data_IF_680819881479
#
_entry.id   IF_680819881479
#
_cell.length_a   1.000
_cell.length_b   1.000
_cell.length_c   1.000
_cell.angle_alpha   90.00
_cell.angle_beta   90.00
_cell.angle_gamma   90.00
#
_symmetry.space_group_name_H-M   'P 1'
#
loop_
_entity.id
_entity.type
_entity.pdbx_description
1 polymer ?
#
# COMPACT_ATOMS: atom_id res chain seq x y z
N UNK A 1 -11.10 -2.94 5.34
CA UNK A 1 -10.21 -2.82 4.14
C UNK A 1 -9.74 -4.19 3.08
N UNK A 2 -9.72 -4.09 1.71
CA UNK A 2 -9.01 -4.68 1.59
C UNK A 2 -7.19 -5.33 1.47
N UNK A 3 -7.23 -6.11 1.79
CA UNK A 3 -5.66 -6.27 1.38
C UNK A 3 -5.18 -7.35 0.71
N UNK A 4 -4.93 -7.18 -0.77
CA UNK A 4 -4.41 -7.97 -2.09
C UNK A 4 -3.12 -8.39 -1.42
N UNK A 5 -2.80 -9.49 -2.55
CA UNK A 5 -0.97 -10.04 -2.73
C UNK A 5 -0.80 -10.63 -3.99
N UNK A 6 0.46 -10.05 -4.66
CA UNK A 6 0.56 -10.52 -5.63
C UNK A 6 2.22 -11.28 -5.47
N UNK A 7 2.48 -11.45 -6.46
CA UNK A 7 4.30 -11.48 -6.65
C UNK A 7 4.91 -10.43 -7.41
N UNK A 8 6.39 -10.03 -7.03
CA UNK A 8 6.64 -8.97 -7.72
C UNK A 8 6.25 -9.07 -9.56
N UNK A 9 6.67 -10.29 -9.91
CA UNK A 9 7.01 -10.62 -11.48
C UNK A 9 5.10 -9.83 -11.76
N UNK A 10 3.79 -10.36 -11.46
CA UNK A 10 2.81 -10.21 -11.54
C UNK A 10 2.25 -8.95 -11.34
N UNK A 11 2.82 -8.71 -10.42
CA UNK A 11 2.68 -6.94 -9.89
C UNK A 11 3.55 -5.91 -11.20
N UNK A 12 4.38 -6.52 -11.90
CA UNK A 12 5.03 -5.57 -13.04
C UNK A 12 4.31 -5.32 -13.62
N UNK A 13 3.56 -6.83 -14.43
CA UNK A 13 3.21 -7.30 -15.29
C UNK A 13 1.66 -6.45 -15.23
N UNK A 14 1.00 -6.28 -13.74
CA UNK A 14 -0.47 -5.85 -13.56
C UNK A 14 0.10 -4.55 -13.05
N UNK A 15 0.80 -3.16 -13.23
CA UNK A 15 0.84 -2.48 -12.38
C UNK A 15 0.02 -1.27 -12.47
N UNK A 16 -0.59 -1.13 -13.45
CA UNK A 16 -1.67 0.06 -13.28
C UNK A 16 -3.09 -0.59 -12.87
N UNK A 17 -3.65 -1.72 -12.75
CA UNK A 17 -4.92 -2.68 -11.92
C UNK A 17 -4.80 -2.24 -10.48
N UNK A 18 -3.17 -2.51 -10.66
CA UNK A 18 -2.44 -2.57 -8.61
C UNK A 18 -2.84 -0.91 -8.58
N UNK A 19 -2.18 0.01 -9.06
CA UNK A 19 -2.08 1.36 -8.52
C UNK A 19 -3.64 1.82 -8.45
N UNK A 20 -4.14 1.68 -9.65
CA UNK A 20 -5.75 1.55 -9.61
C UNK A 20 -7.01 1.66 -8.04
N UNK A 21 -6.22 0.07 -7.95
CA UNK A 21 -6.85 -0.53 -6.66
C UNK A 21 -6.71 0.57 -5.29
N UNK A 22 -5.27 0.77 -5.16
CA UNK A 22 -4.40 1.15 -4.05
C UNK A 22 -4.82 2.66 -4.26
N UNK A 23 -5.35 3.29 -5.31
CA UNK A 23 -5.94 4.72 -5.08
C UNK A 23 -7.08 5.07 -4.87
N UNK A 24 -7.76 3.92 -5.78
CA UNK A 24 -9.36 4.50 -5.58
C UNK A 24 -10.05 3.60 -4.47
N UNK A 25 -9.24 2.25 -4.47
CA UNK A 25 -10.43 1.26 -3.55
C UNK A 25 -9.97 1.30 -1.74
N UNK A 26 -9.20 2.51 -1.73
CA UNK A 26 -7.97 2.33 -0.47
C UNK A 26 -7.60 1.01 -0.41
N UNK A 27 -7.26 0.24 -1.44
CA UNK A 27 -6.58 -0.59 -0.75
C UNK A 27 -5.29 -1.14 -0.71
N UNK A 28 -5.12 -2.55 0.23
CA UNK A 28 -3.10 -2.60 0.44
C UNK A 28 -2.59 -3.36 -0.56
N UNK A 29 -1.78 -3.43 -0.82
CA UNK A 29 -1.13 -4.44 -1.66
C UNK A 29 0.28 -4.63 -1.22
N UNK A 30 0.23 -6.01 -0.80
CA UNK A 30 1.41 -6.86 -0.76
C UNK A 30 2.20 -7.19 -2.04
N UNK A 31 3.23 -7.29 -1.64
CA UNK A 31 4.55 -7.05 -3.18
C UNK A 31 5.16 -8.45 -2.36
N UNK A 32 4.79 -9.73 -2.90
CA UNK A 32 6.06 -10.45 -2.34
C UNK A 32 6.78 -10.98 -3.65
N UNK A 33 7.98 -11.72 -3.21
CA UNK A 33 9.50 -11.77 -4.00
C UNK A 33 9.58 -13.32 -3.21
N UNK A 34 10.31 -14.25 -4.03
CA UNK A 34 10.24 -15.57 -3.28
C UNK A 34 9.76 -16.26 -2.65
N UNK A 35 8.50 -15.77 -2.42
CA UNK A 35 7.40 -16.09 -1.21
C UNK A 35 7.47 -15.68 0.18
N UNK A 36 7.97 -14.03 -0.22
CA UNK A 36 8.06 -13.72 1.12
C UNK A 36 7.71 -12.04 1.26
N UNK A 37 6.95 -11.27 2.09
CA UNK A 37 6.43 -9.76 1.82
C UNK A 37 8.05 -9.13 1.77
N UNK A 38 7.95 -8.32 0.72
CA UNK A 38 9.03 -8.02 -0.22
C UNK A 38 8.51 -6.18 0.21
N UNK A 39 7.41 -5.96 0.06
CA UNK A 39 6.98 -4.46 0.45
C UNK A 39 5.46 -4.32 0.60
N UNK A 40 5.04 -3.48 1.03
CA UNK A 40 3.54 -3.17 0.80
C UNK A 40 3.49 -2.31 -0.04
N UNK A 41 2.20 -1.79 -0.64
CA UNK A 41 1.53 -0.73 -1.51
C UNK A 41 0.80 0.07 -0.64
N UNK A 42 0.41 1.07 -0.49
CA UNK A 42 -0.21 1.70 0.36
C UNK A 42 -1.13 3.07 -0.28
N UNK A 43 -2.03 3.05 0.08
CA UNK A 43 -2.85 4.86 -0.36
C UNK A 43 -1.79 5.91 0.22
N UNK A 44 -1.04 6.71 -0.47
CA UNK A 44 -0.55 8.20 0.24
C UNK A 44 -1.47 8.67 1.04
N UNK A 45 -2.33 8.90 1.40
CA UNK A 45 -3.44 9.65 2.03
C UNK A 45 -3.09 8.47 3.82
N UNK A 46 -3.67 7.64 3.53
CA UNK A 46 -3.72 6.35 4.59
C UNK A 46 -1.66 6.71 5.15
N UNK A 47 -0.83 6.60 4.52
CA UNK A 47 0.57 6.23 4.83
C UNK A 47 0.56 8.05 5.28
N UNK A 48 0.15 8.73 4.97
CA UNK A 48 0.79 10.34 6.06
C UNK A 48 -0.15 10.16 7.04
N UNK A 49 -1.29 9.40 7.64
CA UNK A 49 -2.08 9.82 8.56
C UNK A 49 -1.90 8.69 9.23
N UNK A 50 -1.02 7.52 9.28
CA UNK A 50 -0.10 6.77 10.26
C UNK A 50 1.22 7.48 10.87
N UNK A 51 1.35 8.70 9.74
CA UNK A 51 2.66 9.56 10.08
C UNK A 51 3.64 8.65 9.33
N UNK A 52 3.60 8.33 8.26
CA UNK A 52 4.91 7.70 7.14
C UNK A 52 5.52 8.93 6.64
N UNK A 53 6.72 9.10 7.00
CA UNK A 53 7.51 10.12 6.11
C UNK A 53 7.73 9.31 4.59
N UNK A 54 7.47 10.16 3.72
CA UNK A 54 8.16 9.86 2.42
C UNK A 54 9.93 10.23 2.23
N UNK A 55 10.71 9.27 2.02
CA UNK A 55 11.96 9.66 1.93
C UNK A 55 12.29 9.42 0.36
N UNK A 56 11.51 9.03 -0.65
CA UNK A 56 12.01 9.35 -2.46
C UNK A 56 10.34 9.67 -2.70
N UNK A 57 10.15 9.82 -4.19
CA UNK A 57 9.24 9.96 -5.25
C UNK A 57 9.62 9.75 -6.20
N UNK A 58 9.00 8.62 -6.54
CA UNK A 58 9.34 7.93 -8.19
C UNK A 58 7.50 8.27 -9.16
N UNK A 59 8.07 8.22 -10.51
CA UNK A 59 6.82 7.60 -11.62
C UNK A 59 6.26 6.07 -11.27
N UNK A 60 5.54 5.93 -11.75
CA UNK A 60 4.47 5.03 -11.93
C UNK A 60 5.56 4.07 -13.05
N UNK A 61 6.01 4.53 -13.85
CA UNK A 61 6.94 4.24 -15.33
C UNK A 61 8.44 4.06 -14.46
N UNK A 62 9.24 4.39 -13.84
CA UNK A 62 9.94 4.07 -12.86
C UNK A 62 9.88 3.09 -11.91
N UNK A 63 8.91 3.25 -11.31
CA UNK A 63 8.50 1.90 -10.51
C UNK A 63 8.22 0.66 -10.89
N UNK A 64 7.63 0.19 -11.93
CA UNK A 64 7.41 -0.58 -12.87
C UNK A 64 8.95 -1.16 -13.41
N UNK A 65 10.06 -0.34 -14.10
CA UNK A 65 10.93 -0.36 -14.67
C UNK A 65 11.79 -1.07 -14.40
N UNK A 66 12.13 -0.18 -12.65
CA UNK A 66 12.91 -0.63 -11.70
C UNK A 66 12.22 -1.27 -10.26
N UNK A 67 11.14 -2.62 -10.46
CA UNK A 67 10.70 -2.92 -9.54
C UNK A 67 11.43 -3.44 -8.17
N UNK A 68 12.48 -4.43 -9.05
CA UNK A 68 13.57 -4.84 -7.50
C UNK A 68 14.24 -4.03 -7.37
N UNK A 69 14.21 -2.55 -7.67
CA UNK A 69 15.33 -1.63 -6.75
C UNK A 69 14.30 -1.02 -6.35
N UNK A 70 12.97 -0.88 -6.09
CA UNK A 70 12.06 -0.33 -5.27
C UNK A 70 11.43 -1.07 -4.51
N UNK A 71 11.75 -2.29 -4.43
CA UNK A 71 11.41 -3.59 -3.38
C UNK A 71 12.43 -3.61 -2.63
N UNK A 72 13.61 -3.57 -2.93
CA UNK A 72 15.04 -3.35 -2.13
C UNK A 72 15.03 -2.23 -1.60
N UNK A 73 14.78 -0.71 -1.68
CA UNK A 73 14.83 0.38 -1.20
C UNK A 73 13.26 0.23 0.08
N UNK A 74 12.00 0.01 -0.17
CA UNK A 74 11.02 -0.39 0.99
C UNK A 74 11.87 -1.32 2.08
N UNK A 75 12.13 -2.60 1.50
CA UNK A 75 12.39 -3.65 2.56
C UNK A 75 13.48 -2.89 3.03
N UNK A 76 14.93 -2.28 2.85
CA UNK A 76 15.46 -1.71 3.35
C UNK A 76 15.00 -0.22 4.69
N UNK A 77 13.68 -0.46 4.37
CA UNK A 77 12.66 0.65 5.00
C UNK A 77 12.68 2.15 4.59
N UNK A 78 12.74 2.02 2.97
CA UNK A 78 12.62 3.80 2.39
C UNK A 78 11.10 3.42 2.49
N UNK A 79 10.48 4.46 2.57
CA UNK A 79 9.16 5.13 1.98
C UNK A 79 9.25 5.96 0.46
N UNK A 80 8.97 5.05 -0.65
CA UNK A 80 8.62 5.85 -1.97
C UNK A 80 7.38 6.04 -2.36
N UNK A 81 7.17 7.05 -2.04
CA UNK A 81 6.14 7.71 -3.25
C UNK A 81 6.18 7.43 -4.65
N UNK A 82 4.95 6.58 -5.15
CA UNK A 82 5.01 6.48 -6.50
C UNK A 82 3.77 7.29 -7.11
N UNK A 83 4.06 7.93 -7.90
CA UNK A 83 2.91 9.26 -8.74
C UNK A 83 2.46 8.64 -10.12
N UNK A 84 1.26 8.62 -10.70
CA UNK A 84 0.78 8.36 -11.57
C UNK A 84 -0.47 9.92 -11.81
N UNK A 85 0.10 9.75 -13.31
CA UNK A 85 -0.37 11.13 -13.72
C UNK A 85 -0.41 12.14 -12.84
N UNK A 86 1.06 12.43 -12.53
CA UNK A 86 1.55 13.83 -11.78
C UNK A 86 0.30 13.88 -10.14
N UNK A 87 -0.11 12.89 -9.76
CA UNK A 87 -0.35 13.17 -8.03
C UNK A 87 0.35 11.80 -7.44
N UNK A 88 0.16 11.39 -6.28
CA UNK A 88 0.83 10.68 -5.40
C UNK A 88 -1.00 9.42 -5.48
N UNK A 89 -0.14 8.09 -6.07
CA UNK A 89 -1.16 7.20 -6.12
C UNK A 89 -1.09 5.96 -5.38
N UNK A 90 0.36 5.84 -4.68
CA UNK A 90 0.34 4.63 -3.98
C UNK A 90 2.12 4.81 -3.49
N UNK A 91 2.67 4.62 -1.90
CA UNK A 91 3.66 4.84 -1.52
C UNK A 91 4.05 3.54 -0.66
N UNK A 92 5.12 3.11 -1.53
CA UNK A 92 5.93 1.42 -1.06
C UNK A 92 6.43 1.69 0.18
N UNK A 93 6.22 0.70 1.28
CA UNK A 93 6.57 0.88 2.61
C UNK A 93 7.25 -0.34 2.82
N UNK A 94 8.01 -0.72 3.85
CA UNK A 94 8.63 -1.71 4.34
C UNK A 94 7.27 -2.87 4.58
N UNK A 95 7.58 -4.51 4.69
CA UNK A 95 6.46 -5.13 4.97
C UNK A 95 6.28 -5.20 6.46
N UNK A 96 7.01 -5.17 7.22
CA UNK A 96 6.22 -4.46 8.86
C UNK A 96 5.33 -3.54 8.53
N UNK A 97 5.22 -2.49 8.21
CA UNK A 97 3.94 -1.66 7.87
C UNK A 97 2.68 -2.37 7.61
N UNK A 98 2.66 -3.88 7.07
CA UNK A 98 1.76 -4.86 6.84
C UNK A 98 1.37 -4.79 8.20
N UNK A 99 1.54 -4.93 9.65
CA UNK A 99 0.99 -5.42 10.86
C UNK A 99 -0.07 -4.05 10.68
N UNK A 100 0.36 -2.57 10.93
CA UNK A 100 -0.12 -1.82 10.76
C UNK A 100 -1.75 -1.25 10.25
N UNK A 101 -1.20 -1.74 8.73
CA UNK A 101 -2.25 -2.30 7.64
C UNK A 101 -3.04 -2.76 8.00
N UNK A 102 -3.04 -4.09 8.50
CA UNK A 102 -4.12 -5.03 9.01
C UNK A 102 -4.55 -4.54 10.47
N UNK A 103 -3.74 -4.10 11.32
CA UNK A 103 -4.63 -3.94 12.27
C UNK A 103 -4.90 -2.26 12.31
N UNK A 104 -5.13 -1.68 11.45
CA UNK A 104 -6.06 -0.46 11.34
C UNK A 104 -7.14 -0.82 10.26
N UNK A 105 -7.49 -2.16 10.39
CA UNK A 105 -8.88 -2.59 9.60
C UNK A 105 -10.00 -1.53 10.82
N UNK A 106 -11.02 -0.61 10.25
CA UNK A 106 -11.89 0.02 10.92
C UNK A 106 -12.39 -0.65 12.43
N UNK A 107 -12.13 0.17 13.36
CA UNK A 107 -12.90 0.18 14.35
C UNK A 107 -14.29 0.47 14.04
N UNK A 108 -15.57 -0.76 13.84
CA UNK A 108 -16.36 -0.11 13.33
C UNK A 108 -17.24 0.61 14.70
N UNK A 109 -17.46 2.09 13.99
CA UNK A 109 -18.70 2.69 14.65
C UNK A 109 -19.69 2.95 15.28
N UNK A 110 -20.39 1.36 14.33
CA UNK A 110 -21.43 1.27 14.38
C UNK A 110 -21.88 -0.20 15.73
N UNK A 111 -21.84 0.57 17.10
CA UNK A 111 -21.98 0.04 18.36
C UNK A 111 -22.93 1.16 18.98
N UNK A 112 -23.86 1.22 17.98
CA UNK A 112 -24.98 2.20 18.26
C UNK A 112 -25.93 1.18 19.09
N UNK A 113 -25.87 0.59 19.87
CA UNK A 113 -27.33 -0.05 20.54
C UNK A 113 -28.37 0.42 19.92
N UNK A 114 -29.42 -0.10 19.31
CA UNK A 114 -30.77 0.32 19.81
C UNK A 114 -31.03 -0.01 21.11
N UNK A 115 -31.09 0.69 21.95
CA UNK A 115 -31.25 0.89 23.50
C UNK A 115 -32.87 1.14 23.26
N UNK A 116 -34.39 0.48 22.71
CA UNK A 116 -35.59 0.36 23.05
C UNK A 116 -36.24 -0.86 23.61
N UNK A 117 -36.42 -0.89 25.22
CA UNK A 117 -37.00 -1.49 25.54
C UNK A 117 -38.33 -0.81 26.23
N UNK A 118 -39.61 -1.03 25.63
CA UNK A 118 -41.00 -1.35 26.55
C UNK A 118 -41.77 -0.01 26.69
#
# INVERSE_FOLDING_TARGET
METTSSSADDTRSGWSPVLTRVRLKGAHHVVTRHGHAAAVLVPAGWHAQAGGKVTDTITAQVAVRELSDLLNRAYAGEHVAVTYRSKPAAVAVPPEWHAQVVSESPKDPLDVAPEEPA
#
